data_IF_214619155323
#
_entry.id   IF_214619155323
#
_cell.length_a   1.000
_cell.length_b   1.000
_cell.length_c   1.000
_cell.angle_alpha   90.00
_cell.angle_beta   90.00
_cell.angle_gamma   90.00
#
_symmetry.space_group_name_H-M   'P 1'
#
loop_
_entity.id
_entity.type
_entity.pdbx_description
1 polymer ?
#
# COMPACT_ATOMS: atom_id res chain seq x y z
N UNK A 1 -1.44 -12.28 -7.40
CA UNK A 1 -1.93 -14.40 -7.50
C UNK A 1 -2.73 -14.16 -6.36
N UNK A 2 -3.65 -15.63 -7.32
CA UNK A 2 -4.63 -15.95 -6.01
C UNK A 2 -3.95 -16.84 -4.98
N UNK A 3 -4.21 -17.15 -3.56
CA UNK A 3 -3.52 -18.15 -2.48
C UNK A 3 -4.34 -18.26 -1.33
N UNK A 4 -4.29 -19.18 -0.43
CA UNK A 4 -5.07 -19.24 0.94
C UNK A 4 -4.25 -18.87 1.81
N UNK A 5 -5.71 -17.80 2.75
CA UNK A 5 -5.30 -16.89 3.63
C UNK A 5 -5.65 -17.75 4.73
N UNK A 6 -4.85 -17.88 5.63
CA UNK A 6 -5.14 -18.26 7.64
C UNK A 6 -4.89 -17.49 8.80
N UNK A 7 -5.47 -17.52 9.45
CA UNK A 7 -5.57 -16.30 10.51
C UNK A 7 -5.23 -17.44 11.42
N UNK A 8 -4.21 -17.35 12.55
CA UNK A 8 -4.26 -17.74 13.41
C UNK A 8 -4.32 -16.44 14.82
N UNK A 9 -4.28 -17.14 16.39
CA UNK A 9 -4.23 -16.01 17.25
C UNK A 9 -2.54 -15.69 17.01
N UNK A 10 -2.10 -15.79 16.63
CA UNK A 10 -0.55 -15.53 16.65
C UNK A 10 -0.36 -14.88 15.03
N UNK A 11 -0.55 -14.87 14.35
CA UNK A 11 0.02 -15.06 12.90
C UNK A 11 -1.13 -14.89 11.60
N UNK A 12 -0.87 -13.94 10.65
CA UNK A 12 -1.54 -14.29 9.17
C UNK A 12 -0.76 -14.90 8.02
N UNK A 13 -0.77 -16.24 7.88
CA UNK A 13 0.03 -16.57 6.92
C UNK A 13 -0.65 -16.80 5.30
N UNK A 14 -0.20 -16.72 4.72
CA UNK A 14 -0.75 -16.68 3.31
C UNK A 14 0.18 -17.38 2.59
N UNK A 15 -0.53 -18.36 1.99
CA UNK A 15 0.16 -19.73 0.46
C UNK A 15 -0.21 -19.26 -0.53
N UNK A 16 1.55 -18.84 -1.11
CA UNK A 16 0.82 -18.29 -2.97
C UNK A 16 0.28 -19.70 -3.33
N UNK A 17 -0.73 -19.95 -4.52
CA UNK A 17 -1.45 -20.85 -5.08
C UNK A 17 -0.12 -21.40 -6.13
N UNK A 18 0.10 -20.51 -7.11
CA UNK A 18 1.06 -20.56 -8.28
C UNK A 18 2.45 -21.04 -7.60
N UNK A 19 2.89 -20.47 -6.73
CA UNK A 19 4.58 -20.50 -6.52
C UNK A 19 4.84 -21.56 -4.86
N UNK A 20 3.46 -21.62 -4.35
CA UNK A 20 3.55 -22.75 -2.92
C UNK A 20 4.23 -22.13 -1.52
N UNK A 21 5.00 -20.81 -2.11
CA UNK A 21 5.74 -19.66 -1.17
C UNK A 21 4.89 -19.15 -0.16
N UNK A 22 4.68 -19.48 1.30
CA UNK A 22 3.87 -19.12 2.23
C UNK A 22 5.20 -17.60 3.08
N UNK A 23 4.27 -16.97 3.10
CA UNK A 23 4.64 -16.03 3.85
C UNK A 23 3.78 -15.93 5.62
N UNK A 24 4.62 -15.65 6.04
CA UNK A 24 3.99 -15.61 7.56
C UNK A 24 4.05 -14.23 8.25
N UNK A 25 2.89 -13.33 8.93
CA UNK A 25 3.10 -11.74 9.43
C UNK A 25 2.20 -12.08 10.88
N UNK A 26 2.99 -12.09 11.22
CA UNK A 26 2.92 -11.67 12.78
C UNK A 26 2.40 -10.65 13.69
N UNK A 27 1.90 -11.23 14.05
CA UNK A 27 0.14 -9.89 14.95
C UNK A 27 0.90 -8.72 15.77
N UNK A 28 2.21 -9.70 16.28
CA UNK A 28 2.96 -8.46 17.47
C UNK A 28 3.90 -7.49 16.09
N UNK A 29 4.02 -7.63 14.75
CA UNK A 29 4.48 -6.53 13.89
C UNK A 29 3.48 -6.06 13.38
N UNK A 30 2.07 -6.01 13.59
CA UNK A 30 1.12 -4.98 12.78
C UNK A 30 1.37 -4.18 13.93
N UNK A 31 1.73 -2.90 13.04
CA UNK A 31 1.12 -1.83 13.45
C UNK A 31 -0.19 -0.86 13.24
N UNK A 32 -0.75 -0.85 11.98
CA UNK A 32 -1.69 -0.57 11.77
C UNK A 32 -2.59 -1.16 10.92
N UNK A 33 -4.34 -1.73 10.93
CA UNK A 33 -4.95 -2.86 10.33
C UNK A 33 -5.95 -1.88 10.06
N UNK A 34 -6.81 -2.28 8.47
CA UNK A 34 -8.12 -1.63 7.99
C UNK A 34 -8.37 -2.50 6.99
N UNK A 35 -9.58 -2.05 6.77
CA UNK A 35 -10.49 -2.51 5.56
C UNK A 35 -9.82 -1.48 4.12
N UNK A 36 -9.95 -1.92 3.23
CA UNK A 36 -9.64 -0.97 2.20
C UNK A 36 -11.23 -1.47 0.89
N UNK A 37 -11.66 -0.27 0.29
CA UNK A 37 -12.50 -0.81 -0.79
C UNK A 37 -11.68 -1.11 -1.99
N UNK A 38 -12.07 -2.19 -2.74
CA UNK A 38 -11.30 -2.39 -3.82
C UNK A 38 -12.73 -2.26 -5.32
N UNK A 39 -12.38 -2.50 -6.38
CA UNK A 39 -13.41 -2.40 -7.87
C UNK A 39 -14.33 -3.95 -6.96
N UNK A 40 -15.17 -4.23 -6.57
CA UNK A 40 -16.52 -5.04 -6.60
C UNK A 40 -15.40 -5.90 -5.60
N UNK A 41 -14.80 -5.80 -4.31
CA UNK A 41 -14.30 -6.66 -3.61
C UNK A 41 -13.45 -5.48 -2.18
N UNK A 42 -13.49 -6.19 -0.85
CA UNK A 42 -12.91 -5.39 0.49
C UNK A 42 -11.63 -6.00 0.13
N UNK A 43 -10.32 -5.04 0.73
CA UNK A 43 -9.12 -6.04 0.93
C UNK A 43 -8.81 -5.58 2.39
N UNK A 44 -8.71 -6.58 3.30
CA UNK A 44 -7.22 -6.31 4.68
C UNK A 44 -6.27 -5.70 3.89
N UNK A 45 -5.82 -4.20 4.44
CA UNK A 45 -5.01 -3.35 4.27
C UNK A 45 -4.02 -3.86 5.59
N UNK A 46 -2.60 -4.23 5.96
CA UNK A 46 -1.86 -4.61 6.78
C UNK A 46 -0.56 -3.66 6.56
N UNK A 47 -0.30 -3.01 7.58
CA UNK A 47 0.73 -2.29 7.78
C UNK A 47 1.69 -2.40 9.45
N UNK A 48 2.81 -2.97 8.85
CA UNK A 48 3.99 -3.09 9.47
C UNK A 48 4.44 -1.94 10.49
N UNK A 49 5.39 -2.68 11.53
CA UNK A 49 6.03 -1.56 12.15
C UNK A 49 7.58 -1.33 11.60
N UNK A 50 8.25 -2.01 10.36
CA UNK A 50 8.68 -2.24 10.11
C UNK A 50 8.50 -1.33 8.42
N UNK A 51 7.32 -0.35 8.44
CA UNK A 51 6.93 0.00 7.06
C UNK A 51 6.39 -1.05 6.05
N UNK A 52 6.91 -1.88 5.71
CA UNK A 52 5.90 -2.61 4.90
C UNK A 52 4.32 -3.23 5.02
N UNK A 53 3.67 -2.68 3.87
CA UNK A 53 2.76 -3.11 3.45
C UNK A 53 2.29 -4.01 2.59
N UNK A 54 1.29 -4.87 3.32
CA UNK A 54 0.72 -6.21 2.61
C UNK A 54 -0.93 -5.64 2.57
N UNK A 55 -1.48 -6.25 1.21
CA UNK A 55 -2.69 -6.26 1.07
C UNK A 55 -3.00 -7.84 0.84
N UNK A 56 -4.38 -8.33 1.34
CA UNK A 56 -5.21 -8.66 0.75
C UNK A 56 -6.59 -8.56 0.66
N UNK A 57 -6.96 -9.45 -0.45
CA UNK A 57 -7.71 -8.41 -1.48
C UNK A 57 -8.96 -9.72 -1.70
N UNK A 58 -10.07 -9.61 -2.00
CA UNK A 58 -11.27 -10.46 -2.41
C UNK A 58 -11.96 -11.10 -1.29
N UNK A 59 -12.24 -10.12 -0.23
CA UNK A 59 -13.09 -10.99 0.96
C UNK A 59 -14.26 -9.88 0.40
N UNK A 60 -15.50 -10.45 0.57
CA UNK A 60 -17.05 -10.18 0.41
C UNK A 60 -17.07 -9.12 1.87
N UNK A 61 -18.50 -8.69 1.40
CA UNK A 61 -18.67 -7.21 2.69
C UNK A 61 -19.61 -8.27 3.95
N UNK A 62 -20.23 -9.19 3.30
CA UNK A 62 -20.51 -10.01 4.83
C UNK A 62 -19.56 -10.54 5.90
N UNK A 63 -18.24 -10.98 5.09
CA UNK A 63 -16.90 -11.38 5.96
C UNK A 63 -16.65 -10.30 6.88
N UNK A 64 -17.22 -8.42 6.54
CA UNK A 64 -16.29 -7.67 7.77
C UNK A 64 -16.45 -7.93 8.79
N UNK A 65 -17.69 -8.07 9.03
CA UNK A 65 -17.91 -8.10 10.65
C UNK A 65 -17.27 -9.23 11.24
N UNK A 66 -17.25 -10.31 10.84
CA UNK A 66 -16.27 -11.43 11.10
C UNK A 66 -15.10 -11.40 11.76
N UNK A 67 -14.47 -11.02 10.50
CA UNK A 67 -12.73 -10.26 10.37
C UNK A 67 -12.48 -9.40 11.29
N UNK A 68 -13.36 -8.32 11.28
CA UNK A 68 -12.93 -7.35 12.37
C UNK A 68 -12.84 -7.39 13.78
N UNK A 69 -14.11 -8.27 14.45
CA UNK A 69 -14.58 -9.31 15.63
C UNK A 69 -12.97 -10.04 16.05
N UNK A 70 -12.41 -10.55 14.56
CA UNK A 70 -11.52 -12.01 15.00
C UNK A 70 -10.26 -10.59 15.43
N UNK A 71 -10.04 -9.49 14.37
CA UNK A 71 -8.72 -9.15 14.76
C UNK A 71 -8.79 -7.97 15.86
N UNK A 72 -10.00 -7.45 16.80
CA UNK A 72 -10.30 -7.24 18.26
C UNK A 72 -10.34 -8.22 19.54
N UNK A 73 -10.57 -9.29 18.87
CA UNK A 73 -10.45 -10.55 19.73
C UNK A 73 -8.94 -10.69 19.89
N UNK A 74 -7.86 -11.23 19.23
CA UNK A 74 -6.62 -11.58 18.94
C UNK A 74 -5.68 -11.35 19.06
N UNK A 75 -5.98 -9.71 18.13
CA UNK A 75 -4.65 -9.13 17.63
C UNK A 75 -4.65 -7.78 18.35
N UNK A 76 -5.93 -7.64 19.21
CA UNK A 76 -6.43 -6.00 19.49
C UNK A 76 -6.13 -5.09 19.08
N UNK A 77 -6.74 -5.15 17.63
CA UNK A 77 -6.48 -4.39 16.41
C UNK A 77 -8.19 -3.89 15.98
N UNK A 78 -8.53 -2.37 16.07
CA UNK A 78 -9.75 -2.18 15.50
C UNK A 78 -9.23 -2.28 14.35
N UNK A 79 -10.26 -2.53 12.83
CA UNK A 79 -10.67 -2.62 11.71
C UNK A 79 -11.44 -2.03 11.25
N UNK A 80 -10.88 -0.26 10.59
CA UNK A 80 -11.93 0.87 10.25
C UNK A 80 -11.53 0.58 8.72
N UNK A 81 -12.33 1.16 8.16
CA UNK A 81 -12.46 1.71 6.60
C UNK A 81 -11.17 2.55 6.54
N UNK A 82 -10.21 2.66 5.23
CA UNK A 82 -8.90 3.10 5.23
C UNK A 82 -9.88 3.85 3.90
N UNK A 83 -10.83 5.10 4.28
CA UNK A 83 -11.45 6.39 2.69
C UNK A 83 -10.55 6.12 1.67
N UNK A 84 -10.82 6.25 0.68
CA UNK A 84 -9.31 6.69 -0.24
C UNK A 84 -9.89 8.22 -1.27
N UNK A 85 -9.18 9.02 -1.92
CA UNK A 85 -9.50 10.35 -2.51
C UNK A 85 -10.39 9.71 -3.57
N UNK A 86 -11.74 9.57 -4.21
CA UNK A 86 -12.23 9.37 -5.14
C UNK A 86 -12.99 10.51 -6.00
N UNK A 87 -12.33 11.63 -5.61
CA UNK A 87 -11.90 13.48 -6.57
C UNK A 87 -11.06 13.22 -7.91
N UNK A 88 -10.71 12.22 -8.32
CA UNK A 88 -10.10 12.10 -9.73
C UNK A 88 -8.85 13.18 -9.71
N UNK A 89 -8.24 13.89 -9.05
CA UNK A 89 -7.51 14.94 -8.88
C UNK A 89 -6.45 14.61 -9.33
N UNK A 90 -5.36 15.00 -10.17
CA UNK A 90 -3.74 14.81 -10.06
C UNK A 90 -3.07 16.00 -8.95
N UNK A 91 -3.28 16.45 -8.75
CA UNK A 91 -2.37 17.55 -7.85
C UNK A 91 -2.92 17.11 -6.18
N UNK A 92 -1.56 17.19 -5.18
CA UNK A 92 -1.64 16.68 -3.96
C UNK A 92 -0.28 16.76 -3.32
N UNK A 93 0.37 15.87 -2.17
CA UNK A 93 1.44 15.67 -1.36
C UNK A 93 1.68 14.16 -1.72
N UNK A 94 3.16 13.53 -2.77
CA UNK A 94 3.65 12.46 -2.10
C UNK A 94 4.33 12.34 -0.90
N UNK A 95 4.07 11.65 -0.12
CA UNK A 95 4.44 11.43 1.36
C UNK A 95 5.28 9.81 1.55
N UNK A 96 6.17 9.43 2.03
CA UNK A 96 6.97 7.86 2.56
C UNK A 96 6.45 7.81 3.59
N UNK A 97 5.82 6.92 3.72
CA UNK A 97 5.64 6.32 5.19
C UNK A 97 6.49 5.00 5.17
N UNK A 98 7.43 4.73 5.54
CA UNK A 98 8.16 3.28 5.57
C UNK A 98 8.47 2.99 4.48
N UNK A 99 8.31 1.75 3.30
CA UNK A 99 8.71 1.34 2.38
C UNK A 99 7.73 1.66 1.70
N UNK A 100 6.83 2.74 1.70
CA UNK A 100 5.39 2.95 0.96
C UNK A 100 5.46 4.22 0.54
N UNK A 101 4.93 4.70 -0.76
CA UNK A 101 5.00 6.20 -1.27
C UNK A 101 3.22 6.17 -1.52
N UNK A 102 3.29 6.96 -0.36
CA UNK A 102 1.57 7.34 -0.90
C UNK A 102 1.39 8.79 -1.43
N UNK A 103 0.09 9.29 -2.20
CA UNK A 103 0.06 10.32 -2.68
C UNK A 103 -1.54 10.85 -2.33
N UNK A 104 -1.43 11.75 -1.67
CA UNK A 104 -2.80 12.59 -1.19
C UNK A 104 -3.11 13.58 -1.55
N UNK A 105 -4.06 13.29 -1.29
CA UNK A 105 -5.51 14.74 -2.36
C UNK A 105 -6.53 15.27 -1.36
N UNK A 106 -5.61 16.39 -0.50
CA UNK A 106 -6.70 16.83 0.38
C UNK A 106 -6.10 16.11 1.71
N UNK A 107 -6.80 15.60 2.45
CA UNK A 107 -7.44 14.71 3.49
C UNK A 107 -6.84 13.48 3.39
N UNK A 108 -7.44 12.74 2.05
CA UNK A 108 -7.41 11.20 1.80
C UNK A 108 -6.20 10.90 0.99
N UNK A 109 -5.79 9.65 1.09
CA UNK A 109 -4.85 9.29 0.37
C UNK A 109 -5.33 8.81 -1.47
N UNK A 110 -5.03 8.87 -2.44
CA UNK A 110 -5.74 8.45 -3.33
C UNK A 110 -5.01 7.02 -3.76
N UNK A 111 -3.71 6.81 -3.67
CA UNK A 111 -3.10 6.07 -3.86
C UNK A 111 -1.47 5.73 -2.87
N UNK A 112 -1.54 4.47 -2.94
CA UNK A 112 -0.49 3.72 -2.33
C UNK A 112 0.65 3.01 -3.23
N UNK A 113 1.54 2.87 -3.11
CA UNK A 113 2.78 2.04 -3.99
C UNK A 113 3.98 1.53 -3.47
N UNK A 114 4.11 0.75 -2.86
CA UNK A 114 5.12 -0.25 -2.01
C UNK A 114 6.14 -0.29 -3.21
N UNK A 115 7.62 0.40 -2.04
CA UNK A 115 8.50 1.04 -2.86
C UNK A 115 8.95 -0.14 -3.37
N UNK A 116 8.88 -1.89 -3.05
CA UNK A 116 9.19 -2.96 -3.46
C UNK A 116 8.67 -3.37 -4.67
N UNK A 117 7.57 -2.41 -5.33
CA UNK A 117 7.66 -2.82 -6.87
C UNK A 117 8.05 -1.72 -7.80
N UNK A 118 8.61 -0.77 -7.42
CA UNK A 118 9.68 0.13 -8.22
C UNK A 118 11.05 -0.29 -8.52
N UNK A 119 11.17 -0.61 -9.88
CA UNK A 119 12.34 -0.97 -9.86
C UNK A 119 13.67 0.26 -9.70
N UNK A 120 13.26 1.00 -10.65
CA UNK A 120 13.93 2.55 -10.96
C UNK A 120 13.08 3.62 -10.33
N UNK A 121 14.32 4.68 -9.36
CA UNK A 121 14.21 6.07 -9.22
C UNK A 121 14.79 6.63 -10.17
N UNK A 122 14.40 7.55 -11.56
CA UNK A 122 14.86 8.88 -12.02
C UNK A 122 14.50 9.76 -11.48
N UNK A 123 15.68 11.30 -11.73
CA UNK A 123 15.36 12.25 -11.94
C UNK A 123 14.82 13.10 -13.08
N UNK A 124 14.27 13.85 -13.28
CA UNK A 124 14.47 15.61 -13.77
C UNK A 124 14.44 17.03 -13.47
N UNK A 125 14.44 17.75 -14.61
CA UNK A 125 14.14 19.18 -14.11
C UNK A 125 12.48 19.13 -13.18
N UNK A 126 12.32 19.40 -12.22
CA UNK A 126 10.91 19.53 -11.55
C UNK A 126 10.17 18.19 -11.80
N UNK A 127 10.85 17.00 -11.89
CA UNK A 127 10.13 15.94 -12.07
C UNK A 127 11.01 14.70 -11.52
N UNK A 128 10.25 13.56 -11.04
CA UNK A 128 10.71 12.37 -10.62
C UNK A 128 9.92 11.17 -11.38
N UNK A 129 10.99 10.21 -12.22
CA UNK A 129 9.74 9.23 -12.63
C UNK A 129 10.26 7.92 -11.97
N UNK A 130 9.10 7.13 -11.99
CA UNK A 130 9.18 5.67 -11.36
C UNK A 130 9.04 4.64 -11.94
N UNK A 131 9.87 3.88 -12.17
CA UNK A 131 10.09 2.64 -13.10
C UNK A 131 9.51 1.70 -12.69
N UNK A 132 8.66 0.70 -12.67
CA UNK A 132 7.70 -0.77 -12.13
C UNK A 132 8.54 -1.74 -12.57
N UNK A 133 8.47 -2.85 -11.57
CA UNK A 133 8.82 -4.17 -11.92
C UNK A 133 7.74 -4.96 -12.73
N UNK A 134 8.12 -5.42 -13.92
CA UNK A 134 7.27 -5.96 -14.90
C UNK A 134 6.96 -7.46 -14.01
N UNK A 135 5.33 -7.18 -14.33
CA UNK A 135 4.26 -8.98 -13.47
C UNK A 135 3.52 -9.12 -14.92
N UNK A 136 4.37 -10.32 -15.19
CA UNK A 136 3.53 -11.41 -16.11
C UNK A 136 2.63 -11.97 -15.59
N UNK A 137 2.27 -11.83 -13.59
CA UNK A 137 1.41 -12.23 -13.48
C UNK A 137 0.20 -11.39 -13.62
N UNK A 138 -0.42 -10.07 -14.42
CA UNK A 138 -1.46 -9.13 -14.43
C UNK A 138 -1.92 -9.12 -16.18
N UNK A 139 -2.80 -8.88 -16.25
CA UNK A 139 -3.45 -8.76 -17.61
C UNK A 139 -3.20 -7.09 -18.27
N UNK A 140 -2.35 -6.35 -17.31
CA UNK A 140 -2.38 -5.01 -17.61
C UNK A 140 -1.27 -4.31 -16.82
N UNK A 141 0.54 -3.86 -16.79
CA UNK A 141 0.95 -3.81 -15.82
C UNK A 141 1.27 -2.35 -16.00
N UNK A 142 1.18 -1.50 -14.95
CA UNK A 142 2.12 -0.22 -14.88
C UNK A 142 3.24 -0.42 -15.40
N UNK A 143 3.73 0.50 -16.27
CA UNK A 143 5.49 0.35 -16.56
C UNK A 143 6.35 1.55 -15.54
N UNK A 144 5.70 2.80 -16.27
CA UNK A 144 6.09 4.40 -15.41
C UNK A 144 5.07 5.22 -14.70
N UNK A 145 5.43 5.55 -13.76
CA UNK A 145 4.74 6.89 -13.14
C UNK A 145 5.80 7.96 -13.13
N UNK A 146 5.71 9.37 -13.71
CA UNK A 146 6.23 10.08 -13.77
C UNK A 146 5.11 11.50 -12.21
N UNK A 147 5.95 11.85 -11.73
CA UNK A 147 5.10 13.28 -10.64
C UNK A 147 6.50 14.45 -11.23
N UNK A 148 5.22 15.64 -11.50
CA UNK A 148 5.78 16.78 -11.28
C UNK A 148 6.12 17.11 -10.00
N UNK A 149 6.97 17.65 -9.28
CA UNK A 149 7.58 18.40 -7.98
C UNK A 149 7.18 19.87 -8.39
N UNK A 150 6.74 20.56 -7.81
CA UNK A 150 6.82 22.28 -7.97
C UNK A 150 8.34 22.36 -7.18
N UNK A 151 8.90 23.35 -7.49
CA UNK A 151 9.72 24.12 -6.90
C UNK A 151 9.37 24.73 -6.03
N UNK A 152 10.05 25.18 -4.56
CA UNK A 152 8.89 26.08 -3.82
C UNK A 152 10.89 26.89 -3.61
N UNK A 153 11.17 28.47 -4.17
CA UNK A 153 12.17 29.20 -3.89
C UNK A 153 12.50 29.19 -2.13
N UNK A 154 11.60 28.67 -1.41
CA UNK A 154 11.90 29.00 -0.25
C UNK A 154 12.70 27.43 0.78
N UNK A 155 12.83 26.11 -0.11
CA UNK A 155 13.22 24.98 0.25
C UNK A 155 13.83 24.94 0.60
N UNK A 156 14.81 24.51 1.67
CA UNK A 156 15.93 24.03 2.15
C UNK A 156 16.69 23.29 1.42
N UNK A 157 16.54 22.38 0.44
CA UNK A 157 16.67 21.40 0.27
C UNK A 157 15.94 21.23 -1.18
N UNK A 158 16.67 20.89 -2.49
CA UNK A 158 15.59 20.18 -3.75
C UNK A 158 14.80 19.45 -3.55
N UNK A 159 13.79 19.78 -4.14
CA UNK A 159 12.39 19.21 -3.80
C UNK A 159 12.51 17.81 -4.25
N UNK A 160 12.90 17.37 -5.47
CA UNK A 160 13.31 16.72 -6.62
C UNK A 160 14.36 15.55 -5.76
N UNK A 161 15.65 16.18 -5.49
CA UNK A 161 16.52 15.38 -5.01
C UNK A 161 16.04 14.71 -3.05
N UNK A 162 15.28 15.67 -2.24
CA UNK A 162 14.50 15.12 -0.96
C UNK A 162 13.52 14.05 -1.52
N UNK A 163 12.84 13.87 -2.52
CA UNK A 163 11.91 13.09 -3.01
C UNK A 163 12.59 11.83 -3.43
N UNK A 164 14.02 11.66 -4.05
CA UNK A 164 14.73 10.55 -4.78
C UNK A 164 15.49 9.87 -3.36
N UNK A 165 16.03 10.60 -2.39
CA UNK A 165 16.36 10.45 -1.27
C UNK A 165 15.77 9.31 -0.74
N UNK A 166 14.26 9.20 -0.85
CA UNK A 166 13.79 8.40 0.23
C UNK A 166 13.79 7.05 -0.11
#
# INVERSE_FOLDING_TARGET
TPGRLKLTDQAIIFKNQKTGKVEQISSNDMEMVNFQRFVGTWGLRIFLKNGILHRFRGFKENDLDKISKFFATNYKKDMLEKELSLKGWNWGTAKFNGSVLSFDVGHHTAFEIPLYDVSQCTTGKNEVTLEFHQNDDAPVSLMEMRFHIPVSDSAEQDPVDAFHQQ
#
